data_IF_937328584418
#
_entry.id   IF_937328584418
#
_cell.length_a   1.000
_cell.length_b   1.000
_cell.length_c   1.000
_cell.angle_alpha   90.00
_cell.angle_beta   90.00
_cell.angle_gamma   90.00
#
_symmetry.space_group_name_H-M   'P 1'
#
loop_
_entity.id
_entity.type
_entity.pdbx_description
1 polymer ?
#
# COMPACT_ATOMS: atom_id res chain seq x y z
N UNK A 1 5.68 -21.82 -8.41
CA UNK A 1 6.16 -20.50 -7.92
C UNK A 1 6.24 -20.73 -6.79
N UNK A 2 7.44 -20.75 -6.22
CA UNK A 2 7.73 -21.31 -4.53
C UNK A 2 8.19 -19.78 -3.84
N UNK A 3 7.24 -18.63 -3.17
CA UNK A 3 8.12 -17.86 -2.30
C UNK A 3 7.52 -18.12 -1.17
N UNK A 4 8.82 -17.27 0.07
CA UNK A 4 8.65 -17.48 0.93
C UNK A 4 7.65 -16.60 1.72
N UNK A 5 6.65 -17.29 2.69
CA UNK A 5 5.97 -15.90 3.33
C UNK A 5 6.51 -16.66 4.75
N UNK A 6 6.57 -15.23 5.52
CA UNK A 6 7.00 -15.19 6.75
C UNK A 6 5.61 -13.95 7.70
N UNK A 7 5.41 -14.16 8.78
CA UNK A 7 4.71 -13.18 9.61
C UNK A 7 5.50 -12.47 11.13
N UNK A 8 5.68 -11.47 10.80
CA UNK A 8 6.61 -10.89 12.33
C UNK A 8 5.89 -9.76 12.79
N UNK A 9 6.47 -9.93 14.32
CA UNK A 9 5.60 -9.05 15.13
C UNK A 9 6.57 -8.95 15.68
N UNK A 10 6.55 -6.89 15.85
CA UNK A 10 7.56 -6.16 16.50
C UNK A 10 7.09 -4.76 17.11
N UNK A 11 8.15 -4.09 16.76
CA UNK A 11 7.90 -2.42 17.00
C UNK A 11 8.54 -1.72 15.58
N UNK A 12 7.92 -0.23 15.27
CA UNK A 12 7.76 0.53 14.18
C UNK A 12 9.23 1.07 14.76
N UNK A 13 10.64 0.77 14.17
CA UNK A 13 11.79 1.50 14.53
C UNK A 13 11.88 3.25 14.75
N UNK A 14 11.00 3.37 13.34
CA UNK A 14 11.17 5.09 12.95
C UNK A 14 10.21 5.19 12.01
N UNK A 15 9.97 6.31 12.13
CA UNK A 15 8.59 6.93 11.56
C UNK A 15 8.85 6.52 9.81
N UNK A 16 7.49 5.85 9.47
CA UNK A 16 7.23 5.23 7.93
C UNK A 16 7.79 6.22 6.99
N UNK A 17 8.84 5.93 5.93
CA UNK A 17 8.98 6.93 5.26
C UNK A 17 8.42 6.10 3.78
N UNK A 18 7.40 7.80 3.41
CA UNK A 18 6.67 6.81 1.90
C UNK A 18 7.70 8.01 0.86
N UNK A 19 7.52 6.94 -0.31
CA UNK A 19 8.02 7.30 -1.78
C UNK A 19 7.30 7.11 -2.57
N UNK A 20 6.99 8.01 -3.17
CA UNK A 20 5.75 8.05 -5.15
C UNK A 20 7.18 8.26 -6.14
N UNK A 21 6.24 7.29 -6.71
CA UNK A 21 6.94 7.41 -8.65
C UNK A 21 6.65 7.81 -9.14
N UNK A 22 7.11 8.03 -10.08
CA UNK A 22 6.78 8.84 -11.50
C UNK A 22 5.20 7.98 -12.31
N UNK A 23 5.15 6.69 -12.19
CA UNK A 23 3.99 6.12 -12.41
C UNK A 23 2.69 5.81 -11.53
N UNK A 24 2.93 7.31 -10.27
CA UNK A 24 1.70 6.96 -9.13
C UNK A 24 1.77 5.96 -7.97
N UNK A 25 2.76 5.20 -8.43
CA UNK A 25 2.90 4.20 -7.41
C UNK A 25 3.35 4.69 -6.44
N UNK A 26 2.69 4.57 -5.44
CA UNK A 26 3.19 4.97 -3.89
C UNK A 26 3.52 3.54 -3.23
N UNK A 27 4.63 3.87 -2.06
CA UNK A 27 5.76 2.90 -1.66
C UNK A 27 6.12 3.39 -0.35
N UNK A 28 5.53 2.45 0.52
CA UNK A 28 5.80 2.73 2.32
C UNK A 28 6.80 2.04 2.75
N UNK A 29 8.24 2.58 3.24
CA UNK A 29 9.08 1.53 3.88
C UNK A 29 9.14 2.03 5.25
N UNK A 30 8.66 0.77 6.13
CA UNK A 30 8.66 0.49 7.86
C UNK A 30 10.17 -0.46 7.90
N UNK A 31 10.91 0.10 9.52
CA UNK A 31 11.71 -0.52 10.04
C UNK A 31 10.67 -1.23 11.21
N UNK A 32 10.62 -2.56 11.35
CA UNK A 32 10.07 -3.19 11.98
C UNK A 32 11.19 -3.82 13.01
N UNK A 33 11.50 -3.34 14.49
CA UNK A 33 12.61 -4.10 15.72
C UNK A 33 11.47 -5.24 16.07
N UNK A 34 11.83 -6.68 16.01
CA UNK A 34 11.86 -8.00 16.60
C UNK A 34 12.61 -8.01 17.39
N UNK A 35 11.80 -8.66 18.85
CA UNK A 35 12.82 -8.93 19.65
C UNK A 35 12.58 -10.64 20.37
N UNK A 36 13.32 -11.35 20.36
CA UNK A 36 13.18 -12.96 20.77
C UNK A 36 13.72 -12.87 22.14
N UNK A 37 12.02 -13.27 22.80
CA UNK A 37 12.40 -13.44 24.23
C UNK A 37 12.43 -15.32 24.38
N UNK A 38 13.27 -15.54 25.91
CA UNK A 38 13.49 -16.58 25.79
C UNK A 38 13.41 -17.23 27.54
N UNK A 39 13.14 -18.42 27.65
CA UNK A 39 12.94 -18.21 28.92
C UNK A 39 14.15 -19.13 29.14
N UNK A 40 14.81 -18.38 30.16
CA UNK A 40 16.50 -18.99 30.86
C UNK A 40 15.91 -19.67 32.02
N UNK A 41 16.49 -21.59 31.54
CA UNK A 41 16.20 -22.16 32.81
C UNK A 41 17.01 -22.05 34.07
N UNK A 42 18.15 -21.54 33.70
CA UNK A 42 19.08 -21.45 34.90
C UNK A 42 18.25 -20.40 35.56
N UNK A 43 18.44 -19.00 35.51
CA UNK A 43 17.53 -17.45 36.15
C UNK A 43 16.07 -18.17 36.40
N UNK A 44 15.11 -19.20 35.95
CA UNK A 44 13.86 -18.90 35.60
C UNK A 44 13.48 -17.40 35.60
N UNK A 45 14.02 -16.77 34.43
CA UNK A 45 13.21 -15.79 33.99
C UNK A 45 13.18 -15.66 32.46
N UNK A 46 12.38 -15.10 32.15
CA UNK A 46 11.94 -14.16 30.70
C UNK A 46 13.16 -13.13 30.51
N UNK A 47 14.10 -13.62 29.38
CA UNK A 47 15.38 -12.47 29.38
C UNK A 47 15.26 -12.16 27.84
N UNK A 48 15.33 -11.24 27.52
CA UNK A 48 15.33 -10.62 26.02
C UNK A 48 16.71 -11.21 25.04
N UNK A 49 16.49 -11.72 24.03
CA UNK A 49 17.73 -12.11 23.52
C UNK A 49 17.54 -10.95 22.45
N UNK A 50 18.56 -11.37 21.19
CA UNK A 50 18.98 -10.56 20.04
C UNK A 50 17.69 -10.01 19.26
N UNK A 51 17.69 -8.51 18.86
CA UNK A 51 17.02 -7.48 18.42
C UNK A 51 17.19 -8.08 16.88
N UNK A 52 16.17 -8.21 16.08
CA UNK A 52 16.52 -7.73 14.23
C UNK A 52 15.81 -6.89 13.98
N UNK A 53 16.13 -6.21 12.91
CA UNK A 53 15.41 -4.96 12.51
C UNK A 53 14.71 -5.46 11.05
N UNK A 54 13.82 -6.11 10.42
CA UNK A 54 13.41 -5.68 8.73
C UNK A 54 13.10 -4.63 8.49
N UNK A 55 13.25 -4.69 7.20
CA UNK A 55 12.69 -3.72 6.05
C UNK A 55 11.47 -4.25 5.97
N UNK A 56 10.16 -2.97 5.91
CA UNK A 56 8.91 -3.49 5.46
C UNK A 56 8.99 -2.95 3.79
N UNK A 57 8.36 -3.40 3.16
CA UNK A 57 7.87 -2.19 2.29
C UNK A 57 6.57 -3.20 1.77
N UNK A 58 5.62 -1.61 2.06
CA UNK A 58 4.35 -1.73 1.95
C UNK A 58 3.88 -0.80 0.43
N UNK A 59 3.34 -1.50 -0.42
CA UNK A 59 3.12 -1.48 -2.47
C UNK A 59 1.83 -0.88 -2.16
N UNK A 60 1.29 0.43 -3.12
CA UNK A 60 0.05 0.80 -3.65
C UNK A 60 -1.02 1.53 -2.31
N UNK A 61 -1.53 1.12 -2.34
CA UNK A 61 -3.32 1.53 -1.23
C UNK A 61 -2.79 1.15 0.29
N UNK A 62 -1.76 -0.02 0.44
CA UNK A 62 -1.16 -0.52 1.73
C UNK A 62 0.01 0.52 2.00
N UNK A 63 0.51 0.71 1.08
CA UNK A 63 1.26 1.87 2.06
C UNK A 63 1.22 3.14 1.79
N UNK A 64 -0.40 3.71 1.18
CA UNK A 64 -0.70 5.18 1.88
C UNK A 64 -1.18 4.84 3.04
N UNK A 65 -2.15 3.20 3.20
CA UNK A 65 -2.84 3.52 4.61
C UNK A 65 -2.11 2.88 5.85
N UNK A 66 -0.95 2.69 5.61
CA UNK A 66 0.49 2.43 6.19
C UNK A 66 0.88 3.43 6.65
N UNK A 67 1.68 4.84 6.32
CA UNK A 67 1.97 5.96 5.91
C UNK A 67 1.10 6.52 6.79
N UNK A 68 0.02 6.79 6.42
CA UNK A 68 -1.25 7.72 7.53
C UNK A 68 -1.13 6.86 8.65
N UNK A 69 -1.41 5.37 8.92
CA UNK A 69 -2.04 4.73 9.85
C UNK A 69 -0.59 4.62 11.35
N UNK A 70 0.30 4.26 10.69
CA UNK A 70 1.20 3.85 11.67
C UNK A 70 2.31 5.20 12.02
N UNK A 71 2.66 4.86 13.35
CA UNK A 71 3.77 5.95 13.99
C UNK A 71 5.14 5.33 14.39
N UNK A 72 5.98 5.88 14.34
CA UNK A 72 7.70 5.31 14.83
C UNK A 72 6.70 4.88 16.78
N UNK A 73 7.31 3.62 17.30
CA UNK A 73 7.31 2.83 18.13
C UNK A 73 6.08 2.43 18.41
N UNK A 74 4.87 2.07 17.63
CA UNK A 74 3.86 1.49 17.64
C UNK A 74 4.15 -0.02 17.05
N UNK A 75 3.08 -0.84 18.01
CA UNK A 75 3.62 -2.35 17.75
C UNK A 75 2.44 -2.82 16.39
N UNK A 76 3.45 -3.86 15.92
CA UNK A 76 2.27 -4.16 14.42
C UNK A 76 2.68 -5.51 14.22
N UNK A 77 1.81 -6.38 13.76
CA UNK A 77 2.02 -7.42 13.21
C UNK A 77 2.21 -6.99 11.70
N UNK A 78 3.02 -8.04 11.00
CA UNK A 78 3.17 -7.76 9.43
C UNK A 78 3.52 -9.09 8.66
N UNK A 79 2.66 -9.85 7.57
CA UNK A 79 2.43 -10.71 6.83
C UNK A 79 3.35 -10.48 5.47
N UNK A 80 3.85 -10.88 5.03
CA UNK A 80 4.62 -10.59 3.49
C UNK A 80 5.47 -11.44 3.16
N UNK A 81 6.14 -11.79 2.11
CA UNK A 81 6.76 -12.43 1.40
C UNK A 81 8.29 -12.01 1.62
N UNK A 82 9.09 -13.00 1.91
CA UNK A 82 10.32 -12.63 2.09
C UNK A 82 11.45 -12.44 1.12
N UNK A 83 11.86 -11.39 1.14
CA UNK A 83 13.03 -11.09 -0.12
C UNK A 83 14.35 -10.62 0.33
N UNK A 84 15.53 -11.45 -0.29
CA UNK A 84 16.88 -11.06 -0.48
C UNK A 84 16.91 -10.38 -1.36
N UNK A 85 17.53 -8.94 -0.93
CA UNK A 85 17.98 -7.99 -2.40
C UNK A 85 19.73 -7.89 -1.58
N UNK A 86 20.17 -7.67 -3.12
CA UNK A 86 21.52 -7.87 -3.32
C UNK A 86 21.51 -6.12 -3.73
N UNK A 87 22.90 -5.74 -3.28
CA UNK A 87 23.41 -4.65 -3.39
C UNK A 87 24.54 -4.38 -2.94
N UNK A 88 25.03 -3.01 -3.68
CA UNK A 88 27.05 -2.87 -3.62
C UNK A 88 27.59 -3.56 -5.12
N UNK A 89 28.86 -2.97 -5.34
CA UNK A 89 29.35 -3.06 -6.21
C UNK A 89 30.11 -4.86 -6.31
N UNK A 90 30.66 -5.40 -7.46
CA UNK A 90 31.01 -6.46 -7.69
C UNK A 90 31.88 -7.38 -6.39
N UNK A 91 32.99 -6.03 -5.99
CA UNK A 91 33.66 -6.35 -5.24
C UNK A 91 33.07 -6.22 -3.33
N UNK A 92 31.83 -5.26 -3.03
CA UNK A 92 31.14 -5.35 -1.99
C UNK A 92 30.09 -5.94 -1.82
N UNK A 93 29.09 -6.94 -2.36
CA UNK A 93 28.00 -7.39 -2.50
C UNK A 93 27.84 -7.57 -1.02
N UNK A 94 26.72 -6.95 -0.88
CA UNK A 94 25.80 -7.16 0.66
C UNK A 94 23.97 -7.60 0.15
N UNK A 95 23.73 -8.45 0.93
CA UNK A 95 22.47 -9.17 1.16
C UNK A 95 21.43 -8.28 2.32
N UNK A 96 20.49 -8.13 1.90
CA UNK A 96 19.55 -7.48 3.01
C UNK A 96 18.10 -7.89 3.02
N UNK A 97 17.64 -8.81 3.78
CA UNK A 97 16.10 -9.17 4.13
C UNK A 97 15.01 -7.93 4.25
N UNK A 98 14.45 -8.08 2.89
CA UNK A 98 13.15 -7.04 3.32
C UNK A 98 11.53 -7.95 3.00
N UNK A 99 10.88 -7.62 3.76
CA UNK A 99 9.72 -8.31 3.52
C UNK A 99 8.35 -7.03 2.70
N UNK A 100 8.37 -8.03 1.29
CA UNK A 100 6.94 -7.39 0.71
C UNK A 100 5.86 -7.75 1.51
N UNK A 101 5.18 -6.39 2.39
CA UNK A 101 4.18 -7.00 2.61
C UNK A 101 2.95 -7.16 2.08
N UNK A 102 2.06 -7.96 2.60
CA UNK A 102 0.71 -8.59 1.97
C UNK A 102 -0.61 -8.10 2.72
N UNK A 103 0.43 -7.82 4.18
CA UNK A 103 -1.07 -7.24 5.17
C UNK A 103 -0.11 -6.42 6.26
N UNK A 104 -0.43 -5.52 6.90
CA UNK A 104 -0.01 -4.75 8.31
C UNK A 104 -1.13 -4.14 8.85
N UNK A 105 -0.93 -4.25 10.21
CA UNK A 105 -1.80 -4.04 11.18
C UNK A 105 -1.43 -3.83 12.59
N UNK A 106 -2.14 -3.15 13.71
CA UNK A 106 -1.59 -2.58 14.86
C UNK A 106 -2.23 -4.22 15.22
N UNK A 107 -0.38 -4.43 16.66
CA UNK A 107 -1.00 -5.48 17.50
C UNK A 107 -2.06 -5.32 18.50
N UNK A 108 -3.18 -5.22 18.21
CA UNK A 108 -3.98 -5.15 19.52
C UNK A 108 -3.73 -5.62 20.72
N UNK A 109 -2.64 -6.06 20.91
CA UNK A 109 -2.69 -6.48 22.03
C UNK A 109 -2.08 -5.65 23.14
N UNK A 110 -1.49 -4.12 22.61
CA UNK A 110 -0.71 -3.41 22.99
C UNK A 110 -1.34 -1.79 23.09
N UNK A 111 -2.51 -2.21 22.76
CA UNK A 111 -3.32 -0.86 22.05
C UNK A 111 -4.63 -1.03 21.97
N UNK A 112 -5.59 0.11 21.11
CA UNK A 112 -6.40 0.02 20.59
C UNK A 112 -6.02 0.71 18.96
N UNK A 113 -7.74 0.36 18.20
CA UNK A 113 -7.51 1.06 16.75
C UNK A 113 -8.78 1.18 16.13
N UNK A 114 -8.97 2.63 15.53
CA UNK A 114 -9.99 3.19 14.91
C UNK A 114 -9.95 2.14 13.82
N UNK A 115 -11.09 2.10 13.05
CA UNK A 115 -10.37 1.70 11.34
C UNK A 115 -11.33 2.41 10.65
N UNK A 116 -10.81 3.30 9.48
CA UNK A 116 -11.73 3.82 8.73
C UNK A 116 -11.80 3.45 7.31
N UNK A 117 -12.75 2.82 6.81
CA UNK A 117 -12.50 2.60 5.38
C UNK A 117 -11.95 3.76 3.96
N UNK A 118 -11.03 3.88 3.74
CA UNK A 118 -10.89 5.05 2.85
C UNK A 118 -12.10 4.95 1.87
N UNK A 119 -12.21 5.86 1.51
CA UNK A 119 -12.67 7.08 0.48
C UNK A 119 -12.61 6.47 -1.20
N UNK A 120 -12.66 4.81 -1.54
CA UNK A 120 -12.56 4.72 -3.05
C UNK A 120 -13.54 5.42 -3.78
N UNK A 121 -13.21 6.20 -4.66
CA UNK A 121 -14.03 7.05 -5.42
C UNK A 121 -14.85 5.82 -6.05
N UNK A 122 -16.09 6.27 -6.14
CA UNK A 122 -17.34 5.39 -6.10
C UNK A 122 -17.61 4.46 -7.08
N UNK A 123 -17.06 3.17 -6.53
CA UNK A 123 -17.54 1.96 -7.22
C UNK A 123 -19.04 1.97 -7.60
N UNK A 124 -19.38 2.01 -9.12
CA UNK A 124 -20.78 2.31 -9.12
C UNK A 124 -21.36 0.91 -8.70
N UNK A 125 -22.58 1.59 -7.50
CA UNK A 125 -23.45 1.22 -6.65
C UNK A 125 -24.08 0.54 -7.78
N UNK A 126 -23.92 -1.14 -7.64
CA UNK A 126 -24.64 -1.86 -7.98
C UNK A 126 -26.10 -2.12 -7.65
N UNK A 127 -27.10 -1.74 -8.22
CA UNK A 127 -28.28 -1.67 -7.94
C UNK A 127 -28.89 -2.78 -7.03
N UNK A 128 -29.78 -2.53 -5.65
CA UNK A 128 -30.27 -4.00 -5.12
C UNK A 128 -30.95 -5.09 -5.51
N UNK A 129 -31.63 -4.58 -7.06
CA UNK A 129 -31.81 -5.72 -7.58
C UNK A 129 -30.98 -6.01 -8.90
N UNK A 130 -29.70 -5.36 -8.54
CA UNK A 130 -28.40 -6.22 -9.84
C UNK A 130 -27.91 -7.00 -8.90
N UNK A 131 -27.67 -6.57 -7.68
CA UNK A 131 -26.92 -8.18 -6.79
C UNK A 131 -27.70 -8.97 -6.46
N UNK A 132 -29.25 -8.88 -6.20
CA UNK A 132 -29.93 -9.92 -5.87
C UNK A 132 -30.23 -10.87 -7.11
N UNK A 133 -30.05 -10.53 -8.73
CA UNK A 133 -30.15 -10.78 -9.91
C UNK A 133 -28.39 -11.71 -10.28
N UNK A 134 -27.17 -11.53 -9.33
CA UNK A 134 -26.12 -11.71 -9.28
C UNK A 134 -26.19 -13.13 -8.38
N UNK A 135 -26.76 -12.80 -7.18
CA UNK A 135 -26.88 -13.55 -5.96
C UNK A 135 -27.80 -15.28 -6.58
N UNK A 136 -28.86 -14.58 -7.33
CA UNK A 136 -29.64 -15.74 -8.23
C UNK A 136 -29.06 -16.32 -8.64
N UNK A 137 -28.01 -15.96 -9.93
CA UNK A 137 -27.33 -16.37 -10.92
C UNK A 137 -26.10 -17.80 -10.28
N UNK A 138 -25.70 -16.78 -9.26
CA UNK A 138 -24.38 -17.60 -8.84
C UNK A 138 -25.46 -18.79 -8.20
N UNK A 139 -26.79 -18.75 -6.95
CA UNK A 139 -26.87 -19.63 -6.90
C UNK A 139 -27.33 -20.93 -7.78
N UNK A 140 -27.93 -20.42 -8.76
CA UNK A 140 -28.31 -21.49 -10.11
C UNK A 140 -26.99 -21.92 -10.85
N UNK A 141 -25.98 -21.46 -11.02
CA UNK A 141 -25.07 -22.13 -11.06
C UNK A 141 -24.71 -22.79 -10.35
N UNK A 142 -24.53 -22.64 -9.24
CA UNK A 142 -23.70 -23.85 -7.65
C UNK A 142 -24.84 -24.56 -7.24
N UNK A 143 -25.87 -24.37 -7.99
CA UNK A 143 -27.23 -25.89 -7.78
C UNK A 143 -27.24 -26.71 -8.72
N UNK A 144 -26.71 -26.46 -10.37
CA UNK A 144 -26.84 -26.91 -11.07
C UNK A 144 -28.09 -27.24 -11.99
N UNK A 145 -29.12 -26.08 -11.16
CA UNK A 145 -30.51 -25.50 -11.78
C UNK A 145 -30.51 -25.22 -13.09
N UNK A 146 -29.84 -25.30 -13.89
CA UNK A 146 -30.22 -24.75 -15.48
C UNK A 146 -29.72 -25.94 -15.98
N UNK A 147 -31.11 -26.58 -16.22
CA UNK A 147 -31.80 -27.16 -17.88
C UNK A 147 -31.93 -26.21 -18.73
N UNK A 148 -30.85 -26.12 -19.85
CA UNK A 148 -30.91 -25.87 -21.34
C UNK A 148 -31.53 -24.30 -21.35
N UNK A 149 -30.48 -23.40 -21.69
CA UNK A 149 -30.24 -22.46 -22.90
C UNK A 149 -29.30 -21.41 -22.34
N UNK A 150 -28.20 -21.41 -23.03
CA UNK A 150 -27.67 -20.25 -23.48
C UNK A 150 -27.87 -19.32 -24.48
N UNK A 151 -28.42 -18.19 -24.52
CA UNK A 151 -28.26 -17.50 -25.70
C UNK A 151 -26.84 -16.86 -26.17
N UNK A 152 -26.20 -17.29 -27.25
CA UNK A 152 -25.09 -17.04 -27.63
C UNK A 152 -24.84 -15.45 -28.09
N UNK A 153 -24.09 -14.39 -27.81
CA UNK A 153 -24.55 -13.59 -28.34
C UNK A 153 -24.80 -13.32 -29.91
N UNK A 154 -25.76 -12.80 -30.61
CA UNK A 154 -26.33 -13.42 -31.78
C UNK A 154 -24.99 -12.28 -32.74
N UNK A 155 -24.16 -12.95 -33.39
CA UNK A 155 -22.90 -11.94 -34.27
C UNK A 155 -23.19 -12.32 -35.53
N UNK A 156 -24.69 -11.40 -36.01
CA UNK A 156 -24.90 -11.07 -37.74
C UNK A 156 -25.37 -9.74 -37.67
N UNK A 157 -24.28 -8.80 -38.16
CA UNK A 157 -24.62 -8.01 -39.78
C UNK A 157 -25.98 -7.53 -39.86
N UNK A 158 -26.21 -6.41 -39.43
CA UNK A 158 -26.93 -5.26 -40.44
C UNK A 158 -25.95 -4.15 -40.65
N UNK A 159 -25.35 -3.29 -41.47
CA UNK A 159 -25.07 -2.24 -42.10
C UNK A 159 -25.74 -1.33 -42.50
N UNK A 160 -25.55 0.45 -42.79
CA UNK A 160 -26.74 0.82 -41.93
C UNK A 160 -27.11 1.40 -43.39
N UNK A 161 -28.55 2.52 -42.74
CA UNK A 161 -28.94 3.42 -43.85
C UNK A 161 -28.04 4.89 -43.41
N UNK A 162 -27.62 5.06 -44.49
CA UNK A 162 -26.80 6.50 -45.01
C UNK A 162 -28.54 7.43 -44.97
N UNK A 163 -28.54 9.05 -44.65
CA UNK A 163 -27.62 9.43 -45.37
C UNK A 163 -27.98 11.22 -44.63
N UNK A 164 -26.75 12.17 -44.72
CA UNK A 164 -26.96 13.19 -44.47
C UNK A 164 -27.73 14.12 -43.18
N UNK A 165 -27.56 15.32 -42.95
CA UNK A 165 -26.50 16.22 -43.42
C UNK A 165 -26.23 17.29 -41.88
N UNK A 166 -25.36 17.94 -41.94
CA UNK A 166 -24.66 19.20 -41.44
C UNK A 166 -24.21 19.93 -39.98
N UNK A 167 -22.70 19.46 -40.27
CA UNK A 167 -22.38 21.19 -39.94
C UNK A 167 -22.04 21.66 -38.58
N UNK A 168 -20.93 21.92 -37.35
CA UNK A 168 -19.87 22.52 -38.12
C UNK A 168 -19.27 22.27 -36.88
N UNK A 169 -17.91 22.44 -36.99
CA UNK A 169 -16.90 23.59 -36.26
C UNK A 169 -16.35 22.81 -35.14
N UNK A 170 -14.84 22.11 -34.80
CA UNK A 170 -14.02 22.58 -34.00
C UNK A 170 -14.20 23.86 -33.56
N UNK A 171 -13.58 24.37 -32.29
CA UNK A 171 -12.77 25.46 -31.82
C UNK A 171 -12.17 24.74 -30.29
N UNK A 172 -10.89 24.65 -30.73
CA UNK A 172 -9.71 24.56 -29.62
C UNK A 172 -9.56 25.94 -29.63
N UNK A 173 -9.53 26.37 -28.26
CA UNK A 173 -8.13 27.56 -27.80
C UNK A 173 -8.26 27.25 -25.82
N UNK A 174 -7.12 26.49 -25.79
CA UNK A 174 -6.25 27.18 -25.10
C UNK A 174 -6.59 27.54 -23.34
N UNK A 175 -6.06 27.34 -22.81
CA UNK A 175 -4.41 26.87 -22.37
C UNK A 175 -4.29 28.18 -21.71
N UNK A 176 -3.48 28.00 -20.36
CA UNK A 176 -3.02 29.20 -19.53
C UNK A 176 -3.78 29.94 -18.46
N UNK A 177 -3.44 30.71 -17.49
CA UNK A 177 -2.35 30.46 -16.68
C UNK A 177 -2.57 30.99 -15.50
N UNK A 178 -2.24 30.32 -14.50
CA UNK A 178 -1.80 31.06 -12.83
C UNK A 178 -0.11 31.28 -13.33
N UNK A 179 1.15 32.42 -12.77
CA UNK A 179 0.51 32.79 -11.09
C UNK A 179 1.02 34.12 -11.20
N UNK A 180 1.10 34.74 -9.93
CA UNK A 180 1.91 35.83 -10.02
C UNK A 180 1.38 36.20 -8.26
N UNK A 181 2.97 35.59 -7.43
CA UNK A 181 4.15 36.43 -7.18
C UNK A 181 3.23 37.80 -5.74
N UNK A 182 4.21 37.71 -4.66
CA UNK A 182 5.45 37.08 -4.37
C UNK A 182 5.64 37.47 -2.50
N UNK A 183 7.29 36.71 -2.55
CA UNK A 183 7.90 37.92 -1.49
C UNK A 183 7.53 37.88 0.40
N UNK A 184 8.49 37.80 1.11
CA UNK A 184 9.75 38.00 1.83
C UNK A 184 9.34 37.03 3.18
N UNK A 185 10.36 36.74 3.47
CA UNK A 185 12.20 36.94 4.16
C UNK A 185 12.65 35.97 4.96
N UNK A 186 13.05 35.65 4.88
CA UNK A 186 14.64 35.15 5.63
C UNK A 186 15.72 36.06 5.46
N UNK A 187 16.39 36.65 6.48
CA UNK A 187 17.86 36.37 6.36
C UNK A 187 18.43 35.96 7.63
N UNK A 188 19.67 34.99 7.80
CA UNK A 188 20.58 34.23 8.43
C UNK A 188 21.03 35.06 10.07
N UNK A 189 21.09 34.79 11.36
CA UNK A 189 22.24 35.25 12.17
C UNK A 189 22.91 34.01 12.55
N UNK A 190 24.16 34.81 12.96
CA UNK A 190 25.32 33.46 13.59
C UNK A 190 25.68 33.50 15.01
N UNK A 191 26.20 32.50 15.61
CA UNK A 191 26.51 32.14 16.78
C UNK A 191 27.38 30.89 16.46
N UNK A 192 29.02 31.21 16.18
CA UNK A 192 29.94 30.57 16.53
C UNK A 192 29.99 31.14 17.86
N UNK A 193 30.56 29.91 18.85
CA UNK A 193 31.44 30.18 20.08
C UNK A 193 31.70 29.05 21.06
N UNK A 194 33.09 28.33 20.81
CA UNK A 194 34.13 27.64 21.82
C UNK A 194 33.85 27.23 22.89
N UNK A 195 34.26 26.21 23.59
CA UNK A 195 35.25 25.96 24.29
C UNK A 195 34.55 24.69 25.15
N UNK A 196 34.81 23.33 25.09
CA UNK A 196 36.25 22.89 26.02
C UNK A 196 36.03 22.30 27.08
N UNK A 197 36.32 20.89 27.37
CA UNK A 197 36.70 20.09 28.68
C UNK A 197 36.13 19.88 29.91
N UNK A 198 35.47 19.04 30.10
CA UNK A 198 36.12 17.95 31.08
C UNK A 198 35.81 16.45 30.91
#
# INVERSE_FOLDING_TARGET
>A
MNDIYVTLTGNVAAEPRQYSFDDGTKVTSVRVLTSHRYFDRKTGQWTDGERVCFTVRCWRALGENVATSVRAGQPVVVSGKLRIREFGAEGDRRFVPEIEASAVGHDLRWGTGAFTKPERGGVVSISKEMRDRLDEETRDWAMGTRAGRSPAPDLATTSPPSTADDSSTVRFLGAHQAPDADETSEPDDVTEEALAAA
#
